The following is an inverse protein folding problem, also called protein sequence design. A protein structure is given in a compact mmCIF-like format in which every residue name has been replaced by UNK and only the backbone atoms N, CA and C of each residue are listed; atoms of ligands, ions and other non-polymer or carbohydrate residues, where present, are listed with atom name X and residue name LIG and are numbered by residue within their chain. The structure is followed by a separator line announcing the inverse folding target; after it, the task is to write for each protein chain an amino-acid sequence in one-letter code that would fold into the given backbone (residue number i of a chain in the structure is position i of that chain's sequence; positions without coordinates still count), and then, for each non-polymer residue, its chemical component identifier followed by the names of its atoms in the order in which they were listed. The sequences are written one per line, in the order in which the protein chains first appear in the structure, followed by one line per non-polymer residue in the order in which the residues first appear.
data_IF_904812460642
#
_entry.id   IF_904812460642
#
_cell.length_a   1.000
_cell.length_b   1.000
_cell.length_c   1.000
_cell.angle_alpha   90.00
_cell.angle_beta   90.00
_cell.angle_gamma   90.00
#
_symmetry.space_group_name_H-M   'P 1'
#
loop_
_entity.id
_entity.type
_entity.pdbx_description
1 polymer ?
#
# COMPACT_ATOMS: atom_id res chain seq x y z
N UNK A 1 81.11 15.95 -3.57
CA UNK A 1 82.20 15.70 -4.72
C UNK A 1 81.00 15.07 -5.82
N UNK A 2 80.71 15.48 -7.10
CA UNK A 2 81.21 16.82 -7.60
C UNK A 2 79.55 17.05 -8.70
N UNK A 3 79.35 18.74 -8.77
CA UNK A 3 78.43 19.08 -9.55
C UNK A 3 79.21 18.74 -10.85
N UNK A 4 78.28 18.69 -12.05
CA UNK A 4 78.09 19.97 -13.41
C UNK A 4 76.97 19.70 -14.03
N UNK A 5 75.96 20.92 -14.41
CA UNK A 5 75.69 21.87 -15.26
C UNK A 5 75.72 21.34 -16.36
N UNK A 6 74.18 22.08 -16.98
CA UNK A 6 73.93 22.47 -18.24
C UNK A 6 74.79 22.84 -19.29
N UNK A 7 74.37 21.96 -20.79
CA UNK A 7 74.35 22.99 -22.01
C UNK A 7 73.56 22.28 -22.92
N UNK A 8 72.86 22.82 -24.19
CA UNK A 8 72.04 23.41 -25.23
C UNK A 8 72.98 22.92 -26.30
N UNK A 9 72.30 22.30 -27.23
CA UNK A 9 72.06 22.35 -28.44
C UNK A 9 70.91 22.40 -29.43
N UNK A 10 70.71 23.23 -29.67
CA UNK A 10 69.92 23.70 -31.12
C UNK A 10 70.55 22.43 -32.77
N UNK A 11 69.38 22.39 -33.38
CA UNK A 11 70.03 22.36 -34.99
C UNK A 11 68.43 21.52 -35.54
N UNK A 12 67.93 22.49 -36.14
CA UNK A 12 67.24 23.01 -37.58
C UNK A 12 66.69 21.97 -37.99
N UNK A 13 65.54 21.53 -38.20
CA UNK A 13 64.72 21.81 -40.34
C UNK A 13 64.50 20.66 -40.46
N UNK A 14 62.71 20.31 -40.53
CA UNK A 14 62.62 19.57 -41.39
C UNK A 14 61.35 19.46 -42.06
N UNK A 15 60.70 20.40 -42.39
CA UNK A 15 59.39 20.32 -42.99
C UNK A 15 58.73 19.12 -43.93
N UNK A 16 58.10 18.36 -43.31
CA UNK A 16 57.21 17.54 -43.56
C UNK A 16 55.49 17.89 -43.38
N UNK A 17 54.81 18.27 -44.22
CA UNK A 17 53.61 18.39 -44.55
C UNK A 17 52.77 17.16 -44.82
N UNK A 18 52.04 16.77 -43.43
CA UNK A 18 51.52 15.24 -43.40
C UNK A 18 49.97 15.80 -43.38
N UNK A 19 49.43 15.80 -44.19
CA UNK A 19 47.82 16.26 -44.01
C UNK A 19 47.15 15.75 -43.24
N UNK A 20 46.89 16.40 -41.99
CA UNK A 20 45.84 15.66 -40.95
C UNK A 20 44.35 15.72 -41.51
N UNK A 21 43.49 15.01 -41.69
CA UNK A 21 42.26 15.13 -41.97
C UNK A 21 41.61 15.22 -40.79
N UNK A 22 41.39 16.09 -40.70
CA UNK A 22 40.27 16.54 -39.44
C UNK A 22 38.95 16.00 -39.94
N UNK A 23 38.33 14.77 -39.75
CA UNK A 23 37.55 14.14 -39.81
C UNK A 23 36.74 14.77 -38.28
N UNK A 24 35.45 15.51 -38.52
CA UNK A 24 34.59 15.91 -37.10
C UNK A 24 34.56 14.80 -35.91
N UNK A 25 34.86 15.02 -35.54
CA UNK A 25 34.57 13.68 -34.07
C UNK A 25 33.64 14.71 -33.43
N UNK A 26 33.02 13.90 -33.91
CA UNK A 26 31.89 14.12 -33.08
C UNK A 26 31.49 13.60 -31.90
N UNK A 27 32.35 14.28 -30.60
CA UNK A 27 31.95 14.20 -28.94
C UNK A 27 30.25 13.48 -29.41
N UNK A 28 30.19 12.63 -29.16
CA UNK A 28 28.84 11.98 -28.64
C UNK A 28 29.04 12.23 -27.19
N UNK A 29 28.49 13.30 -26.68
CA UNK A 29 28.61 13.59 -25.81
C UNK A 29 27.65 12.77 -24.99
N UNK A 30 28.37 11.39 -24.11
CA UNK A 30 26.73 10.59 -23.53
C UNK A 30 26.02 11.43 -22.75
N UNK A 31 24.79 12.09 -23.01
CA UNK A 31 24.03 12.73 -21.97
C UNK A 31 24.24 11.55 -20.54
N UNK A 32 24.44 12.06 -19.43
CA UNK A 32 24.45 11.17 -18.49
C UNK A 32 23.40 10.90 -17.95
N UNK A 33 23.29 9.58 -17.91
CA UNK A 33 21.51 9.45 -18.17
C UNK A 33 21.13 9.83 -16.52
N UNK A 34 20.29 10.97 -16.59
CA UNK A 34 19.82 11.68 -15.34
C UNK A 34 19.24 10.50 -14.45
N UNK A 35 19.63 10.58 -13.45
CA UNK A 35 18.98 9.44 -12.51
C UNK A 35 17.59 10.06 -11.69
N UNK A 36 16.69 9.92 -11.28
CA UNK A 36 16.15 9.89 -9.91
C UNK A 36 16.12 9.25 -8.93
N UNK A 37 16.56 9.48 -7.44
CA UNK A 37 17.12 8.77 -6.38
C UNK A 37 15.16 8.74 -5.81
N UNK A 38 15.16 7.58 -5.24
CA UNK A 38 13.72 7.20 -4.73
C UNK A 38 14.08 6.26 -3.71
N UNK A 39 14.07 7.27 -2.28
CA UNK A 39 14.27 6.00 -0.75
C UNK A 39 12.60 5.35 -0.48
N UNK A 40 12.50 3.77 -0.78
CA UNK A 40 11.71 3.13 -0.79
C UNK A 40 12.05 2.62 1.18
N UNK A 41 10.96 3.32 2.22
CA UNK A 41 10.72 2.81 3.31
C UNK A 41 9.76 1.71 3.92
N UNK A 42 9.93 0.22 3.92
CA UNK A 42 9.10 -0.27 3.92
C UNK A 42 9.97 -1.40 5.47
N UNK A 43 8.62 -2.69 5.77
CA UNK A 43 9.18 -2.99 7.07
C UNK A 43 10.10 -4.62 6.32
N UNK A 44 11.04 -4.51 6.12
CA UNK A 44 11.87 -5.87 5.72
C UNK A 44 11.99 -6.53 6.39
N UNK A 45 11.95 -6.42 7.69
CA UNK A 45 12.14 -7.50 9.50
C UNK A 45 10.70 -6.42 10.17
N UNK A 46 10.66 -7.65 11.41
CA UNK A 46 9.49 -7.58 12.05
C UNK A 46 8.10 -7.93 12.09
N UNK A 47 7.40 -7.68 13.04
CA UNK A 47 6.39 -8.30 13.13
C UNK A 47 5.24 -7.77 11.34
N UNK A 48 5.06 -6.17 10.93
CA UNK A 48 4.82 -6.00 10.01
C UNK A 48 5.35 -6.13 8.37
N UNK A 49 6.76 -6.73 8.47
CA UNK A 49 7.10 -7.28 7.31
C UNK A 49 5.99 -8.36 6.50
N UNK A 50 6.01 -9.96 7.65
CA UNK A 50 4.93 -10.46 7.31
C UNK A 50 3.43 -10.38 7.24
N UNK A 51 3.04 -9.17 7.65
CA UNK A 51 1.75 -8.76 7.69
C UNK A 51 1.17 -8.08 6.35
N UNK A 52 2.26 -8.16 5.02
CA UNK A 52 2.16 -7.39 4.00
C UNK A 52 3.10 -6.06 3.85
N UNK A 53 4.04 -5.72 4.65
CA UNK A 53 5.21 -4.47 4.13
C UNK A 53 5.26 -5.04 2.80
N UNK A 54 6.31 -5.95 3.27
CA UNK A 54 7.14 -6.81 2.19
C UNK A 54 6.44 -6.97 0.89
N UNK A 55 4.96 -7.35 0.89
CA UNK A 55 4.57 -7.73 -0.31
C UNK A 55 4.22 -6.46 -0.96
N UNK A 56 4.18 -5.29 -0.61
CA UNK A 56 4.11 -3.45 -1.03
C UNK A 56 5.25 -3.18 -1.12
N UNK A 57 6.32 -3.96 -0.73
CA UNK A 57 7.72 -3.40 -1.30
C UNK A 57 7.94 -3.86 -2.76
N UNK A 58 8.05 -5.45 -2.63
CA UNK A 58 7.60 -6.42 -3.74
C UNK A 58 7.08 -5.63 -5.12
N UNK A 59 5.79 -4.97 -5.12
CA UNK A 59 5.19 -4.15 -5.87
C UNK A 59 6.31 -3.34 -5.97
N UNK A 60 6.43 -2.42 -5.53
CA UNK A 60 6.72 -1.06 -5.67
C UNK A 60 8.61 -1.43 -6.32
N UNK A 61 8.74 -2.59 -6.34
CA UNK A 61 10.01 -2.93 -7.02
C UNK A 61 9.81 -3.40 -8.10
N UNK A 62 8.87 -4.01 -8.45
CA UNK A 62 8.50 -4.87 -9.61
C UNK A 62 8.25 -3.53 -10.83
N UNK A 63 7.87 -2.54 -10.57
CA UNK A 63 6.98 -1.83 -11.41
C UNK A 63 8.21 -1.03 -11.84
N UNK A 64 9.50 -0.15 -10.33
CA UNK A 64 10.49 0.27 -10.99
C UNK A 64 11.21 0.17 -11.91
N UNK A 65 11.77 -1.79 -11.51
CA UNK A 65 12.47 -2.44 -12.53
C UNK A 65 11.84 -2.38 -14.22
N UNK A 66 10.52 -2.58 -14.11
CA UNK A 66 9.47 -2.46 -15.23
C UNK A 66 9.68 -0.59 -15.74
N UNK A 67 9.46 0.21 -15.14
CA UNK A 67 10.02 1.57 -16.08
C UNK A 67 11.59 1.56 -16.14
N UNK A 68 12.65 0.95 -15.72
CA UNK A 68 13.38 0.80 -16.00
C UNK A 68 14.11 0.72 -17.17
N UNK A 69 13.86 -1.03 -17.40
CA UNK A 69 13.66 -1.81 -18.40
C UNK A 69 13.09 -0.93 -19.88
N UNK A 70 12.21 -0.26 -19.18
CA UNK A 70 11.24 0.66 -20.72
C UNK A 70 12.12 1.91 -20.91
N UNK A 71 13.27 2.02 -20.08
CA UNK A 71 13.97 3.14 -20.90
C UNK A 71 14.01 4.42 -19.49
N UNK A 72 13.52 3.99 -18.75
CA UNK A 72 13.32 5.21 -17.09
C UNK A 72 12.29 6.25 -17.65
N UNK A 73 11.88 6.97 -16.39
CA UNK A 73 10.92 7.55 -16.30
C UNK A 73 11.09 8.52 -18.04
N UNK A 74 9.90 8.92 -18.54
CA UNK A 74 10.14 9.55 -20.43
C UNK A 74 10.84 9.14 -21.27
N UNK A 75 11.39 7.65 -21.26
CA UNK A 75 12.42 7.09 -21.49
C UNK A 75 13.84 7.90 -21.49
N UNK A 76 14.04 8.49 -20.54
CA UNK A 76 15.32 9.51 -20.21
C UNK A 76 15.76 9.52 -18.53
N UNK A 77 14.97 9.34 -17.43
CA UNK A 77 15.40 9.39 -16.25
C UNK A 77 15.12 7.91 -15.80
N UNK A 78 16.36 7.01 -15.25
CA UNK A 78 16.46 6.19 -14.98
C UNK A 78 16.20 6.36 -13.30
N UNK A 79 15.62 5.13 -12.83
CA UNK A 79 15.52 5.34 -11.20
C UNK A 79 16.41 4.64 -10.40
N UNK A 80 16.79 5.60 -9.47
CA UNK A 80 18.05 4.52 -8.58
C UNK A 80 16.81 4.08 -7.36
N UNK A 81 16.87 3.29 -6.76
CA UNK A 81 16.37 2.71 -5.45
C UNK A 81 17.56 2.56 -4.38
N UNK A 82 16.64 3.03 -3.04
CA UNK A 82 17.45 3.08 -1.94
C UNK A 82 16.53 2.49 -0.69
N UNK A 83 16.80 1.20 -0.30
CA UNK A 83 16.09 0.87 0.95
C UNK A 83 16.26 1.17 2.32
N UNK A 84 15.04 1.45 3.14
CA UNK A 84 15.02 1.73 4.10
C UNK A 84 14.07 0.50 4.93
N UNK A 85 14.77 0.16 6.04
CA UNK A 85 14.17 -1.11 7.03
C UNK A 85 13.35 -0.31 7.78
N UNK A 86 11.90 -0.02 8.24
CA UNK A 86 11.15 0.33 9.58
C UNK A 86 11.87 -1.14 10.74
N UNK A 87 11.74 -2.08 10.71
CA UNK A 87 11.99 -2.89 11.59
C UNK A 87 10.93 -3.22 12.47
N UNK A 88 9.50 -2.79 11.99
CA UNK A 88 8.53 -2.17 12.55
C UNK A 88 8.56 -1.81 13.64
N UNK A 89 8.87 -0.61 14.13
CA UNK A 89 9.31 0.30 15.17
C UNK A 89 9.48 1.57 14.44
N UNK A 90 8.55 2.49 14.97
CA UNK A 90 8.28 3.91 14.47
C UNK A 90 9.74 4.51 15.29
N UNK A 91 10.30 4.67 16.07
CA UNK A 91 11.33 5.07 15.91
C UNK A 91 12.72 4.82 14.73
N UNK A 92 12.64 3.90 14.48
CA UNK A 92 13.28 2.85 13.29
C UNK A 92 13.22 3.95 11.69
N UNK A 93 11.51 3.74 11.66
CA UNK A 93 11.22 4.28 10.60
C UNK A 93 11.68 5.69 10.62
N UNK A 94 11.61 6.75 11.33
CA UNK A 94 12.14 8.17 11.56
C UNK A 94 13.48 7.94 11.17
N UNK A 95 14.46 7.37 11.92
CA UNK A 95 15.84 7.58 12.29
C UNK A 95 16.08 7.00 10.04
N UNK A 96 15.79 5.87 9.72
CA UNK A 96 15.90 5.56 8.33
C UNK A 96 15.32 6.42 7.46
N UNK A 97 14.28 6.99 7.15
CA UNK A 97 14.11 8.41 6.28
C UNK A 97 14.97 9.34 6.90
N UNK A 98 15.30 9.89 7.84
CA UNK A 98 16.41 11.20 7.93
C UNK A 98 17.65 10.57 7.35
N UNK A 99 17.64 8.78 7.48
CA UNK A 99 19.46 8.54 6.62
C UNK A 99 18.83 8.28 5.11
N UNK A 100 17.73 8.13 4.54
CA UNK A 100 17.61 8.39 2.90
C UNK A 100 17.52 9.84 2.83
N UNK A 101 16.95 10.41 3.35
CA UNK A 101 17.15 12.31 2.75
C UNK A 101 18.25 12.61 3.04
N UNK A 102 18.68 12.77 3.91
CA UNK A 102 19.79 13.49 4.29
C UNK A 102 21.50 13.17 4.02
N UNK A 103 21.38 11.22 4.26
CA UNK A 103 22.48 10.45 3.70
C UNK A 103 22.76 10.42 2.25
N UNK A 104 21.86 9.49 1.97
CA UNK A 104 21.25 8.71 0.22
C UNK A 104 21.40 10.06 -0.69
N UNK A 105 20.40 11.46 0.20
CA UNK A 105 19.92 12.17 -0.59
C UNK A 105 18.78 12.06 -1.66
N UNK A 106 17.80 10.99 -1.21
CA UNK A 106 17.11 10.38 -2.29
C UNK A 106 15.71 11.79 -2.64
N UNK A 107 16.02 12.12 -3.87
CA UNK A 107 14.69 12.89 -4.32
C UNK A 107 12.96 12.47 -3.54
N UNK A 108 12.72 11.46 -3.94
CA UNK A 108 11.52 11.04 -3.45
C UNK A 108 11.47 10.36 -2.31
N UNK A 109 10.95 10.10 -0.49
CA UNK A 109 10.63 9.35 0.22
C UNK A 109 9.11 8.95 -0.40
N UNK A 110 9.44 7.31 -0.80
CA UNK A 110 7.70 6.39 -0.83
C UNK A 110 7.99 5.54 -0.13
N UNK A 111 6.56 4.85 0.28
CA UNK A 111 6.23 3.39 1.23
C UNK A 111 5.60 4.11 2.17
N UNK A 112 6.19 3.47 3.19
CA UNK A 112 5.59 3.15 5.18
C UNK A 112 4.30 3.04 4.84
N UNK A 113 4.16 1.49 5.43
CA UNK A 113 3.26 0.29 5.61
C UNK A 113 2.59 0.99 6.69
N UNK A 114 2.85 0.64 7.89
CA UNK A 114 2.48 0.71 9.34
C UNK A 114 1.86 2.73 9.47
N UNK A 115 0.64 2.83 9.68
CA UNK A 115 0.00 4.10 10.04
C UNK A 115 0.66 4.64 11.38
N UNK A 116 0.89 4.11 12.32
CA UNK A 116 1.63 4.42 13.22
C UNK A 116 2.98 4.89 13.19
N UNK A 117 3.74 4.36 11.58
CA UNK A 117 4.97 5.05 11.38
C UNK A 117 4.77 6.00 10.09
N UNK A 118 3.43 5.95 9.69
CA UNK A 118 3.21 7.34 8.81
C UNK A 118 2.94 8.56 9.19
N UNK A 119 1.86 8.74 10.31
CA UNK A 119 1.65 9.58 11.26
C UNK A 119 2.79 10.68 11.82
N UNK A 120 3.69 10.52 12.79
CA UNK A 120 4.77 11.38 12.87
C UNK A 120 5.53 11.57 11.61
N UNK A 121 6.03 10.57 10.94
CA UNK A 121 6.75 11.01 9.70
C UNK A 121 6.52 11.86 8.66
N UNK A 122 5.21 12.03 8.56
CA UNK A 122 4.66 12.88 7.85
C UNK A 122 4.78 14.39 7.89
N UNK A 123 4.59 14.32 9.11
CA UNK A 123 4.84 15.70 9.99
C UNK A 123 6.22 16.45 9.88
N UNK A 124 6.82 15.60 9.61
CA UNK A 124 8.56 15.60 10.24
C UNK A 124 9.52 15.82 8.90
N UNK A 125 8.74 15.25 7.60
CA UNK A 125 9.27 14.96 6.46
C UNK A 125 8.44 16.45 5.67
N UNK A 126 7.30 17.11 6.35
CA UNK A 126 6.70 18.00 5.40
C UNK A 126 7.25 19.04 5.84
N UNK A 127 7.35 19.78 7.13
CA UNK A 127 8.39 20.52 7.74
C UNK A 127 9.66 20.76 7.11
N UNK A 128 10.54 20.00 6.85
CA UNK A 128 11.85 19.81 6.02
C UNK A 128 11.80 19.79 4.84
N UNK A 129 9.78 20.34 4.48
CA UNK A 129 9.52 20.65 2.79
C UNK A 129 10.18 19.73 1.82
N UNK A 130 10.63 18.39 2.24
CA UNK A 130 10.73 16.79 1.24
C UNK A 130 9.71 16.19 0.77
N UNK A 131 9.60 15.31 -0.39
CA UNK A 131 8.23 15.03 -0.82
C UNK A 131 8.52 14.00 -0.35
N UNK A 132 7.25 13.02 0.20
CA UNK A 132 6.35 11.96 1.03
C UNK A 132 5.63 11.47 0.29
N UNK A 133 5.73 10.49 -0.79
CA UNK A 133 4.61 9.58 -1.56
C UNK A 133 4.45 8.22 -0.51
N UNK A 134 3.21 8.17 0.21
CA UNK A 134 2.73 7.15 1.00
C UNK A 134 1.64 6.24 0.03
N UNK A 135 2.03 4.98 -0.09
CA UNK A 135 1.59 3.83 -0.40
C UNK A 135 0.74 3.00 0.36
N UNK A 136 0.96 2.56 1.29
CA UNK A 136 0.46 2.02 2.33
C UNK A 136 -0.34 2.22 3.09
N UNK A 137 -0.11 2.75 4.28
CA UNK A 137 -0.55 3.32 5.78
C UNK A 137 -1.94 4.06 5.37
N UNK A 138 -2.91 3.80 5.91
CA UNK A 138 -3.91 4.44 5.66
C UNK A 138 -5.11 5.23 6.63
N UNK A 139 -3.93 5.36 7.71
CA UNK A 139 -5.04 6.25 8.97
C UNK A 139 -5.51 7.51 8.46
N UNK A 140 -6.05 8.19 8.57
CA UNK A 140 -6.89 9.52 8.26
C UNK A 140 -5.64 10.51 9.30
N UNK A 141 -5.33 10.32 10.12
CA UNK A 141 -4.16 10.96 10.98
C UNK A 141 -3.53 11.71 10.55
N UNK A 142 -3.08 10.75 8.94
CA UNK A 142 -2.22 11.40 8.22
C UNK A 142 -2.03 13.09 7.67
N UNK A 143 -3.36 13.09 7.54
CA UNK A 143 -3.69 14.21 6.80
C UNK A 143 -5.00 15.31 7.35
N UNK A 144 -5.71 14.44 8.29
CA UNK A 144 -6.64 15.23 9.14
C UNK A 144 -6.63 16.45 10.02
N UNK A 145 -6.92 17.52 9.54
CA UNK A 145 -6.37 18.74 9.70
C UNK A 145 -5.30 19.27 10.06
N UNK A 146 -4.29 18.57 9.36
CA UNK A 146 -2.63 18.87 9.36
C UNK A 146 -2.29 19.51 8.13
N UNK A 147 -3.04 19.87 7.00
CA UNK A 147 -2.75 20.88 5.92
C UNK A 147 -1.37 20.54 5.62
N UNK A 148 -0.83 19.19 5.34
CA UNK A 148 0.36 18.93 4.72
C UNK A 148 0.59 19.24 2.80
N UNK A 149 1.91 19.64 3.24
CA UNK A 149 2.26 20.58 1.53
C UNK A 149 2.84 19.44 0.74
N UNK A 150 3.84 18.41 1.17
CA UNK A 150 4.70 17.76 0.65
C UNK A 150 4.15 15.97 0.33
N UNK A 151 2.91 15.73 1.33
CA UNK A 151 2.69 14.73 1.67
C UNK A 151 1.47 14.03 0.81
N UNK A 152 1.45 12.92 0.05
CA UNK A 152 0.34 12.81 -0.88
C UNK A 152 -0.03 11.11 -0.31
N UNK A 153 -1.32 10.27 -0.62
CA UNK A 153 -1.48 9.14 -0.94
C UNK A 153 -2.51 8.90 -1.46
N UNK A 154 -2.31 8.45 -2.36
CA UNK A 154 -3.03 7.33 -3.50
C UNK A 154 -4.20 6.57 -3.46
N UNK A 155 -4.44 5.94 -2.38
CA UNK A 155 -5.45 5.09 -1.39
C UNK A 155 -6.28 5.52 -0.54
N UNK A 156 -7.38 4.88 -0.25
CA UNK A 156 -8.38 4.82 0.54
C UNK A 156 -7.88 4.98 1.99
N UNK A 157 -8.56 5.51 3.09
CA UNK A 157 -8.12 5.87 4.42
C UNK A 157 -9.40 4.53 5.26
N UNK A 158 -8.33 4.60 6.57
CA UNK A 158 -9.16 3.35 7.54
C UNK A 158 -10.62 3.51 8.01
N UNK A 159 -10.50 4.65 7.87
CA UNK A 159 -12.40 5.19 7.82
C UNK A 159 -13.16 4.77 7.00
N UNK A 160 -12.73 4.54 5.81
CA UNK A 160 -13.22 4.05 4.54
C UNK A 160 -13.44 2.86 4.40
N UNK A 161 -12.45 2.06 5.03
CA UNK A 161 -12.32 0.39 5.58
C UNK A 161 -13.92 0.10 6.56
N UNK A 162 -14.00 1.30 8.11
CA UNK A 162 -14.53 0.61 8.57
C UNK A 162 -15.91 1.12 7.82
N UNK A 163 -16.35 1.87 7.08
CA UNK A 163 -17.60 2.50 6.69
C UNK A 163 -18.25 1.29 6.09
N UNK A 164 -17.51 0.94 4.95
CA UNK A 164 -18.11 -0.09 3.67
C UNK A 164 -18.08 -1.21 4.62
N UNK A 165 -17.12 -1.99 5.34
CA UNK A 165 -17.29 -2.92 5.77
C UNK A 165 -18.85 -3.25 6.80
N UNK A 166 -19.03 -1.99 7.23
CA UNK A 166 -20.64 -2.38 7.77
C UNK A 166 -21.87 -1.43 6.90
N UNK A 167 -21.48 -0.93 5.76
CA UNK A 167 -22.50 -1.07 4.63
C UNK A 167 -22.49 -2.78 4.03
N UNK A 168 -21.53 -3.21 3.51
CA UNK A 168 -21.48 -4.39 3.34
C UNK A 168 -22.40 -5.16 3.98
N UNK A 169 -22.43 -5.57 5.55
CA UNK A 169 -22.90 -6.65 5.86
C UNK A 169 -24.46 -6.04 6.00
N UNK A 170 -24.71 -4.57 6.23
CA UNK A 170 -25.97 -3.78 5.95
C UNK A 170 -26.80 -4.28 4.72
N UNK A 171 -26.51 -4.21 3.82
CA UNK A 171 -26.76 -4.44 2.28
C UNK A 171 -27.16 -6.05 2.08
N UNK A 172 -26.42 -7.09 2.60
CA UNK A 172 -26.80 -8.46 2.55
C UNK A 172 -27.56 -8.92 4.25
N UNK A 173 -27.93 -8.15 4.79
CA UNK A 173 -28.66 -8.44 5.95
C UNK A 173 -30.01 -9.19 6.50
N UNK A 174 -30.36 -9.14 5.48
CA UNK A 174 -32.28 -10.06 5.41
C UNK A 174 -31.88 -10.73 3.88
N UNK A 175 -30.97 -10.21 2.70
CA UNK A 175 -31.02 -11.18 2.39
C UNK A 175 -30.54 -12.44 1.95
N UNK A 176 -29.43 -12.56 3.30
CA UNK A 176 -28.38 -13.23 3.44
C UNK A 176 -28.24 -13.88 4.75
N UNK A 177 -27.94 -13.09 5.51
CA UNK A 177 -28.39 -13.44 6.89
C UNK A 177 -29.40 -13.42 7.58
N UNK A 178 -30.12 -13.17 7.03
CA UNK A 178 -31.51 -13.48 7.32
C UNK A 178 -32.39 -12.58 8.67
N UNK A 179 -31.57 -11.32 8.57
CA UNK A 179 -32.28 -10.62 9.70
C UNK A 179 -31.90 -9.18 9.37
N UNK A 180 -32.57 -8.16 10.05
CA UNK A 180 -32.76 -6.45 9.64
C UNK A 180 -31.42 -6.37 9.86
N UNK A 181 -30.80 -5.40 9.44
CA UNK A 181 -30.02 -4.86 9.55
C UNK A 181 -29.72 -4.08 11.11
N UNK A 182 -30.49 -3.54 11.79
CA UNK A 182 -31.02 -2.89 12.78
C UNK A 182 -30.92 -4.05 13.93
N UNK A 183 -31.32 -5.22 13.48
CA UNK A 183 -31.36 -6.28 14.77
C UNK A 183 -30.16 -6.87 14.87
N UNK A 184 -29.03 -6.71 14.05
CA UNK A 184 -27.97 -7.71 13.72
C UNK A 184 -26.71 -7.09 15.38
N UNK A 185 -26.31 -8.03 15.62
CA UNK A 185 -25.34 -7.57 16.87
C UNK A 185 -23.84 -7.07 16.21
N UNK A 186 -23.61 -6.09 16.50
CA UNK A 186 -22.10 -6.10 15.47
C UNK A 186 -21.29 -5.76 16.70
N UNK A 187 -19.99 -6.33 16.62
CA UNK A 187 -18.60 -7.01 17.89
C UNK A 187 -18.04 -5.69 16.46
N UNK A 188 -17.39 -4.94 17.11
CA UNK A 188 -15.76 -3.97 16.80
C UNK A 188 -14.89 -4.32 17.51
N UNK A 189 -13.65 -5.19 17.23
CA UNK A 189 -12.38 -5.25 17.62
C UNK A 189 -11.30 -4.78 17.28
N UNK A 190 -10.05 -3.76 17.42
CA UNK A 190 -9.24 -3.69 16.51
C UNK A 190 -7.94 -3.29 17.60
N UNK A 191 -6.71 -3.42 17.10
CA UNK A 191 -5.40 -2.84 17.37
C UNK A 191 -5.19 -1.58 17.54
N UNK A 192 -4.34 -1.44 19.00
CA UNK A 192 -5.07 -0.19 19.32
C UNK A 192 -4.59 1.18 18.81
N UNK A 193 -3.22 0.90 18.20
CA UNK A 193 -2.77 1.87 17.35
C UNK A 193 -3.26 2.43 16.28
N UNK A 194 -2.86 3.52 15.61
CA UNK A 194 -3.18 4.32 14.32
C UNK A 194 -4.55 4.32 13.45
N UNK A 195 -3.17 2.81 13.30
CA UNK A 195 -4.40 1.75 12.11
C UNK A 195 -5.99 1.43 12.51
N UNK A 196 -5.49 0.42 13.60
CA UNK A 196 -6.85 0.14 14.38
C UNK A 196 -7.79 0.33 14.59
N UNK A 197 -7.07 1.92 15.20
CA UNK A 197 -8.57 2.89 15.45
C UNK A 197 -9.09 3.43 15.01
N UNK A 198 -8.53 3.61 13.51
CA UNK A 198 -8.98 4.56 12.72
C UNK A 198 -10.12 3.89 11.87
N UNK A 199 -9.57 2.42 11.51
CA UNK A 199 -10.63 1.74 10.95
C UNK A 199 -11.84 0.99 11.95
N UNK A 200 -11.72 0.81 13.21
CA UNK A 200 -13.02 1.09 14.56
C UNK A 200 -13.68 2.04 14.85
N UNK A 201 -12.93 3.45 14.16
CA UNK A 201 -13.94 4.55 14.16
C UNK A 201 -14.41 4.41 12.82
N UNK A 202 -14.41 4.61 11.94
CA UNK A 202 -15.21 4.08 10.30
C UNK A 202 -16.40 2.98 10.83
N UNK A 203 -16.25 1.42 11.37
CA UNK A 203 -17.20 1.09 11.67
C UNK A 203 -18.61 1.56 12.77
N UNK A 204 -17.52 2.13 13.57
CA UNK A 204 -18.69 2.67 14.55
C UNK A 204 -19.58 4.08 13.88
N UNK A 205 -19.02 4.76 13.18
CA UNK A 205 -19.81 6.41 12.70
C UNK A 205 -20.50 5.47 11.55
N UNK A 206 -20.26 4.57 10.39
CA UNK A 206 -21.22 4.13 9.59
C UNK A 206 -22.30 3.16 10.57
N UNK A 207 -22.15 2.47 11.86
CA UNK A 207 -22.96 1.68 12.12
C UNK A 207 -23.94 2.66 13.11
N UNK A 208 -23.35 3.90 13.55
CA UNK A 208 -24.44 5.13 14.28
C UNK A 208 -25.09 5.36 13.27
N UNK A 209 -24.78 6.12 11.83
CA UNK A 209 -25.18 6.46 10.61
C UNK A 209 -26.57 5.53 10.24
N UNK A 210 -26.43 4.89 10.69
CA UNK A 210 -27.55 3.64 10.14
C UNK A 210 -28.25 3.38 11.15
N UNK A 211 -28.01 3.27 11.71
CA UNK A 211 -28.93 2.77 12.95
C UNK A 211 -28.53 1.41 13.98
N UNK A 212 -27.28 1.11 13.69
CA UNK A 212 -27.12 -0.43 13.67
C UNK A 212 -26.31 -0.45 15.03
N UNK A 213 -26.79 -1.95 15.70
CA UNK A 213 -26.85 -2.34 16.50
C UNK A 213 -25.32 -2.32 17.17
N UNK A 214 -24.16 -1.76 17.69
CA UNK A 214 -23.23 -2.42 18.49
C UNK A 214 -23.10 -2.71 19.73
N UNK A 215 -23.10 -4.04 20.00
CA UNK A 215 -23.10 -4.61 21.14
C UNK A 215 -21.38 -4.36 22.09
N UNK A 216 -20.55 -4.45 21.44
CA UNK A 216 -18.85 -4.31 22.15
C UNK A 216 -18.77 -3.76 20.81
N UNK A 217 -17.66 -2.44 21.18
CA UNK A 217 -16.24 -1.99 21.01
C UNK A 217 -14.88 -1.80 21.91
N UNK A 218 -14.04 -2.40 21.37
CA UNK A 218 -12.67 -2.87 21.97
C UNK A 218 -11.84 -2.77 21.68
N UNK A 219 -10.92 -1.96 22.04
CA UNK A 219 -9.06 -2.33 21.62
C UNK A 219 -8.46 -3.08 22.55
N UNK A 220 -6.99 -3.29 21.72
CA UNK A 220 -6.48 -4.16 22.70
C UNK A 220 -4.55 -3.89 21.74
N UNK A 221 -3.78 -3.96 22.47
CA UNK A 221 -2.27 -3.82 22.24
C UNK A 221 -2.11 -4.92 21.31
N UNK A 222 -1.40 -4.54 19.96
CA UNK A 222 -0.92 -5.51 18.99
C UNK A 222 0.16 -6.47 19.76
N UNK A 223 0.60 -5.96 21.20
CA UNK A 223 1.52 -6.65 22.00
C UNK A 223 1.34 -7.59 23.34
N UNK A 224 -0.11 -7.58 23.17
CA UNK A 224 -1.06 -8.86 23.79
C UNK A 224 -0.47 -9.74 24.07
N UNK A 225 0.17 -10.61 24.94
CA UNK A 225 0.77 -11.87 24.88
C UNK A 225 -0.80 -12.89 25.37
N UNK A 226 -2.00 -12.79 25.35
CA UNK A 226 -2.39 -13.43 25.97
C UNK A 226 -4.66 -12.09 25.60
N UNK A 227 -5.35 -13.04 24.48
CA UNK A 227 -6.36 -11.86 24.06
C UNK A 227 -7.68 -12.82 24.37
N UNK A 228 -7.23 -13.97 25.45
CA UNK A 228 -8.52 -14.94 26.46
C UNK A 228 -9.72 -14.37 26.80
N UNK A 229 -10.03 -12.93 27.87
CA UNK A 229 -10.30 -12.24 28.45
C UNK A 229 -11.26 -11.28 27.25
N UNK A 230 -10.73 -11.09 25.92
CA UNK A 230 -11.83 -10.16 25.23
C UNK A 230 -12.18 -11.42 24.27
N UNK A 231 -11.75 -12.38 24.17
CA UNK A 231 -12.70 -13.61 23.28
C UNK A 231 -14.09 -14.14 24.86
N UNK A 232 -13.97 -13.74 25.99
CA UNK A 232 -14.59 -14.36 26.76
C UNK A 232 -15.70 -12.93 26.60
N UNK A 233 -15.39 -11.68 26.94
CA UNK A 233 -16.58 -10.50 26.49
C UNK A 233 -17.18 -10.62 24.70
N UNK A 234 -16.61 -11.00 23.98
CA UNK A 234 -17.27 -11.29 22.31
C UNK A 234 -18.34 -12.54 22.91
N UNK A 235 -17.62 -13.43 23.51
CA UNK A 235 -18.81 -14.52 23.82
C UNK A 235 -20.01 -13.95 24.77
N UNK A 236 -20.14 -13.27 25.70
CA UNK A 236 -21.07 -12.97 26.23
C UNK A 236 -22.06 -12.10 25.77
N UNK A 237 -21.32 -11.40 24.72
CA UNK A 237 -22.33 -10.34 23.77
C UNK A 237 -23.02 -11.06 22.48
N UNK A 238 -22.71 -12.02 22.20
CA UNK A 238 -22.71 -12.89 21.42
C UNK A 238 -22.89 -12.25 19.90
N UNK A 239 -22.20 -12.00 19.50
CA UNK A 239 -22.06 -11.04 18.46
C UNK A 239 -22.64 -11.84 16.54
N UNK A 240 -23.63 -11.04 15.84
CA UNK A 240 -23.80 -11.63 14.71
C UNK A 240 -22.70 -11.74 13.51
N UNK A 241 -22.00 -10.35 14.10
CA UNK A 241 -21.08 -9.83 13.10
C UNK A 241 -20.09 -9.37 14.10
N UNK A 242 -18.51 -10.03 13.32
CA UNK A 242 -17.75 -9.28 14.20
C UNK A 242 -16.80 -9.03 12.66
N UNK A 243 -15.99 -6.96 13.17
CA UNK A 243 -15.25 -6.68 12.63
C UNK A 243 -14.16 -6.75 13.33
N UNK A 244 -12.57 -7.51 12.63
CA UNK A 244 -11.55 -7.46 13.14
C UNK A 244 -10.73 -6.82 12.54
N UNK A 245 -9.39 -6.09 12.89
CA UNK A 245 -8.49 -4.78 12.65
C UNK A 245 -7.38 -5.36 13.42
N UNK A 246 -6.16 -6.08 12.82
CA UNK A 246 -4.93 -6.36 13.33
C UNK A 246 -4.25 -6.68 12.04
N UNK A 247 -2.89 -7.42 12.68
CA UNK A 247 -1.56 -7.60 11.95
C UNK A 247 -1.55 -9.18 12.44
N UNK A 248 -0.19 -10.18 11.63
CA UNK A 248 -0.52 -11.19 11.57
C UNK A 248 -0.66 -11.84 12.93
N UNK A 249 0.50 -11.23 13.79
CA UNK A 249 0.64 -12.15 15.14
C UNK A 249 -0.59 -12.06 15.75
N UNK A 250 -0.98 -11.00 16.23
CA UNK A 250 -2.38 -10.66 17.17
C UNK A 250 -3.53 -11.25 16.40
N UNK A 251 -4.06 -11.44 15.15
CA UNK A 251 -4.95 -12.22 14.27
C UNK A 251 -4.92 -13.33 14.71
N UNK A 252 -3.73 -13.71 14.91
CA UNK A 252 -3.52 -15.43 14.77
C UNK A 252 -3.70 -15.81 16.12
N UNK A 253 -3.20 -15.26 17.26
CA UNK A 253 -3.48 -15.27 18.50
C UNK A 253 -4.93 -15.46 18.70
N UNK A 254 -5.92 -14.31 18.25
CA UNK A 254 -7.13 -14.44 18.45
C UNK A 254 -7.79 -15.64 18.08
N UNK A 255 -7.30 -15.38 16.86
CA UNK A 255 -8.25 -16.37 16.19
C UNK A 255 -8.34 -18.29 16.88
N UNK A 256 -6.72 -18.10 16.99
CA UNK A 256 -6.73 -19.77 17.93
C UNK A 256 -7.71 -19.62 18.95
N UNK A 257 -7.55 -18.64 20.03
CA UNK A 257 -8.30 -18.43 21.54
C UNK A 257 -9.91 -18.33 21.21
N UNK A 258 -9.90 -17.68 20.06
CA UNK A 258 -11.43 -17.70 19.76
C UNK A 258 -12.04 -19.10 19.65
N UNK A 259 -11.30 -19.44 18.44
CA UNK A 259 -11.57 -21.13 18.24
C UNK A 259 -11.61 -22.88 19.72
N UNK A 260 -10.40 -22.23 20.37
CA UNK A 260 -10.32 -22.76 21.76
C UNK A 260 -11.68 -22.86 22.45
N UNK A 261 -11.74 -21.47 22.60
CA UNK A 261 -12.92 -21.02 23.83
C UNK A 261 -14.49 -20.98 22.74
N UNK A 262 -14.68 -21.50 21.52
CA UNK A 262 -15.84 -21.52 20.89
C UNK A 262 -16.04 -20.53 20.51
N UNK A 263 -16.06 -19.31 20.47
CA UNK A 263 -16.65 -18.13 19.67
C UNK A 263 -17.44 -18.72 18.54
N UNK A 264 -18.41 -17.77 18.48
CA UNK A 264 -19.28 -17.96 17.67
C UNK A 264 -19.99 -16.50 16.53
N UNK A 265 -20.15 -16.91 15.49
CA UNK A 265 -20.94 -15.48 14.77
C UNK A 265 -21.34 -16.38 13.48
N UNK A 266 -21.86 -15.01 12.89
CA UNK A 266 -23.04 -15.11 11.35
C UNK A 266 -22.02 -15.35 10.28
N UNK A 267 -21.24 -14.03 10.30
CA UNK A 267 -19.63 -13.49 9.71
C UNK A 267 -18.53 -13.19 10.27
N UNK A 268 -17.38 -12.91 10.18
CA UNK A 268 -16.27 -12.89 10.28
C UNK A 268 -15.34 -11.58 9.17
N UNK A 269 -15.65 -10.58 9.80
CA UNK A 269 -14.81 -8.82 8.48
C UNK A 269 -14.04 -8.68 9.31
N UNK A 270 -12.27 -9.18 8.34
CA UNK A 270 -11.33 -8.47 9.12
C UNK A 270 -11.18 -7.42 7.92
N UNK A 271 -9.93 -6.61 8.31
CA UNK A 271 -9.65 -5.63 7.64
C UNK A 271 -8.66 -6.03 7.15
N UNK A 272 -7.63 -5.95 6.39
CA UNK A 272 -6.45 -5.69 5.44
C UNK A 272 -5.61 -6.23 6.25
N UNK A 273 -4.02 -5.75 6.39
CA UNK A 273 -3.10 -6.64 6.88
C UNK A 273 -3.41 -7.94 7.46
N UNK A 274 -2.87 -8.17 8.11
CA UNK A 274 -2.87 -9.67 8.33
C UNK A 274 -3.76 -10.44 7.67
N UNK A 275 -5.36 -9.99 7.84
CA UNK A 275 -6.42 -10.65 6.75
C UNK A 275 -6.10 -10.97 5.69
N UNK A 276 -5.42 -10.02 4.60
CA UNK A 276 -4.99 -9.59 3.63
C UNK A 276 -3.84 -10.89 3.49
N UNK A 277 -3.36 -11.71 4.14
CA UNK A 277 -2.11 -12.38 4.06
C UNK A 277 -2.48 -14.13 3.99
N UNK A 278 -3.31 -14.51 2.57
CA UNK A 278 -3.77 -15.75 2.62
C UNK A 278 -2.97 -16.56 2.76
N UNK A 279 -1.93 -16.86 2.62
CA UNK A 279 -0.62 -17.49 2.74
C UNK A 279 -0.54 -17.75 3.78
N UNK A 280 -0.07 -16.73 4.75
CA UNK A 280 -0.10 -17.09 6.20
C UNK A 280 -1.17 -17.74 7.08
N UNK A 281 -2.36 -17.15 6.55
CA UNK A 281 -3.99 -17.63 7.02
C UNK A 281 -3.35 -19.21 7.25
N UNK A 282 -3.17 -19.36 5.83
CA UNK A 282 -3.55 -21.24 5.53
C UNK A 282 -2.82 -21.46 5.99
N UNK A 283 -1.49 -21.51 5.91
CA UNK A 283 -0.19 -21.73 7.53
C UNK A 283 -0.46 -22.17 8.19
N UNK A 284 -0.80 -21.04 8.89
CA UNK A 284 -1.37 -21.48 10.61
C UNK A 284 -3.13 -21.64 11.05
N UNK A 285 -4.15 -21.91 9.71
CA UNK A 285 -5.37 -22.42 10.33
C UNK A 285 -6.20 -23.08 8.93
N UNK A 286 -5.49 -23.51 7.74
CA UNK A 286 -5.43 -24.32 7.20
C UNK A 286 -7.22 -23.72 6.37
N UNK A 287 -7.68 -24.72 6.46
CA UNK A 287 -9.59 -24.64 6.41
C UNK A 287 -10.45 -23.61 7.37
N UNK A 288 -9.60 -23.92 8.43
CA UNK A 288 -10.65 -22.73 9.29
C UNK A 288 -10.77 -21.23 8.88
N UNK A 289 -10.02 -20.91 7.96
CA UNK A 289 -10.33 -19.51 7.42
C UNK A 289 -11.18 -19.20 6.29
N UNK A 290 -11.45 -20.53 5.59
CA UNK A 290 -12.29 -20.22 4.64
C UNK A 290 -14.22 -19.41 4.92
N UNK A 291 -14.64 -18.66 4.16
CA UNK A 291 -15.33 -17.78 4.20
C UNK A 291 -15.33 -16.69 5.22
N UNK A 292 -13.90 -16.44 5.57
CA UNK A 292 -13.59 -15.23 6.21
C UNK A 292 -13.46 -13.75 5.24
N UNK A 293 -13.79 -12.67 5.64
CA UNK A 293 -13.80 -11.50 4.63
C UNK A 293 -12.37 -10.74 5.26
N UNK A 294 -11.67 -10.23 4.17
CA UNK A 294 -11.48 -8.78 4.15
C UNK A 294 -11.59 -7.76 3.58
N UNK A 295 -10.97 -6.22 3.87
CA UNK A 295 -11.47 -5.50 2.99
C UNK A 295 -9.66 -5.08 2.83
N UNK A 296 -9.72 -4.65 1.97
CA UNK A 296 -7.93 -3.93 1.28
C UNK A 296 -8.45 -2.95 0.02
N UNK A 297 -7.61 -2.10 -0.53
CA UNK A 297 -7.44 -1.63 -1.35
C UNK A 297 -7.98 -2.34 -2.64
N UNK A 298 -8.54 -2.67 -3.98
CA UNK A 298 -8.49 -3.65 -5.06
C UNK A 298 -7.36 -3.69 -5.34
N UNK A 299 -7.64 -5.68 -5.24
CA UNK A 299 -6.79 -6.00 -5.91
C UNK A 299 -6.95 -6.09 -7.08
N UNK A 300 -5.87 -5.71 -8.15
CA UNK A 300 -6.05 -5.74 -9.63
C UNK A 300 -6.17 -6.44 -10.45
N UNK A 301 -5.56 -7.73 -9.83
CA UNK A 301 -5.86 -9.01 -10.74
C UNK A 301 -7.31 -9.81 -10.50
N UNK A 302 -7.63 -9.19 -9.83
CA UNK A 302 -9.41 -9.92 -9.65
C UNK A 302 -10.21 -8.68 -9.99
N UNK A 303 -9.67 -7.64 -10.83
CA UNK A 303 -10.60 -7.27 -11.70
C UNK A 303 -10.99 -7.85 -12.75
N UNK A 304 -12.01 -7.23 -13.41
CA UNK A 304 -12.50 -7.52 -14.58
C UNK A 304 -11.60 -6.32 -15.45
N UNK A 305 -11.02 -6.67 -16.32
CA UNK A 305 -10.17 -5.87 -17.33
C UNK A 305 -10.73 -4.81 -18.10
N UNK A 306 -12.21 -5.40 -18.47
CA UNK A 306 -12.91 -4.40 -19.35
C UNK A 306 -13.26 -3.14 -18.62
N UNK A 307 -13.40 -3.04 -17.55
CA UNK A 307 -13.98 -2.08 -16.43
C UNK A 307 -12.25 -0.78 -16.16
N UNK A 308 -11.75 -1.60 -17.03
CA UNK A 308 -10.32 -0.48 -17.14
C UNK A 308 -9.91 0.20 -18.19
N UNK A 309 -9.24 1.01 -18.19
CA UNK A 309 -8.91 2.18 -19.48
C UNK A 309 -7.76 1.30 -20.10
N UNK A 310 -8.12 1.31 -21.45
CA UNK A 310 -6.79 0.95 -22.63
C UNK A 310 -5.58 0.67 -21.61
N UNK A 311 -4.58 -0.42 -21.84
CA UNK A 311 -3.40 -0.35 -21.38
C UNK A 311 -3.35 -0.56 -19.55
N UNK A 312 -3.83 0.11 -18.67
CA UNK A 312 -4.18 -0.49 -17.75
C UNK A 312 -4.44 -1.75 -17.45
N UNK A 313 -4.95 -2.45 -17.91
CA UNK A 313 -5.33 -4.09 -17.37
C UNK A 313 -3.42 -4.72 -18.02
N UNK A 314 -3.08 -4.18 -19.43
CA UNK A 314 -1.85 -5.03 -19.48
C UNK A 314 -0.52 -4.35 -17.94
N UNK A 315 -0.65 -3.51 -17.60
CA UNK A 315 -0.01 -3.85 -16.13
C UNK A 315 0.02 -4.85 -15.08
N UNK A 316 -1.36 -4.92 -15.23
CA UNK A 316 -2.25 -6.21 -13.64
C UNK A 316 -1.87 -7.16 -14.78
N UNK A 317 -1.44 -7.99 -15.36
CA UNK A 317 -0.57 -9.33 -16.27
C UNK A 317 0.45 -8.74 -16.34
N UNK A 318 1.33 -8.32 -16.39
CA UNK A 318 3.39 -7.39 -16.31
C UNK A 318 3.12 -7.73 -14.41
N UNK A 319 2.64 -7.11 -13.77
CA UNK A 319 2.63 -7.49 -12.63
C UNK A 319 2.55 -9.17 -12.25
N UNK A 320 1.59 -9.87 -12.44
CA UNK A 320 1.38 -11.03 -12.25
C UNK A 320 2.38 -11.67 -12.48
N UNK A 321 3.24 -11.74 -13.89
CA UNK A 321 3.83 -12.18 -14.57
C UNK A 321 5.31 -11.86 -13.66
N UNK A 322 5.84 -11.32 -13.32
CA UNK A 322 6.83 -10.97 -12.92
C UNK A 322 6.44 -11.57 -10.96
N UNK A 323 5.65 -11.06 -10.87
CA UNK A 323 5.44 -11.94 -9.18
C UNK A 323 5.62 -13.64 -9.48
N UNK A 324 4.97 -14.16 -10.33
CA UNK A 324 5.79 -15.81 -10.71
C UNK A 324 6.71 -15.92 -10.50
N UNK A 325 7.29 -14.81 -11.43
CA UNK A 325 8.93 -15.32 -12.07
C UNK A 325 10.05 -14.80 -11.08
N UNK A 326 10.04 -13.89 -9.72
CA UNK A 326 10.73 -13.53 -8.83
C UNK A 326 10.43 -14.23 -7.85
N UNK A 327 8.98 -14.36 -7.45
CA UNK A 327 8.39 -14.94 -6.18
C UNK A 327 7.99 -16.49 -5.75
N UNK A 328 7.23 -16.63 -6.71
CA UNK A 328 6.57 -17.77 -6.79
C UNK A 328 5.36 -18.70 -7.67
N UNK A 329 6.37 -18.99 -8.80
CA UNK A 329 5.89 -19.95 -10.04
C UNK A 329 4.86 -20.17 -10.23
N UNK A 330 4.26 -21.09 -8.99
CA UNK A 330 2.99 -22.01 -8.87
C UNK A 330 1.86 -20.78 -8.58
N UNK A 331 1.57 -19.74 -7.90
CA UNK A 331 0.89 -18.69 -7.40
C UNK A 331 -0.15 -18.50 -8.73
N UNK A 332 -1.55 -18.72 -8.12
CA UNK A 332 -2.45 -18.03 -8.65
C UNK A 332 -3.05 -16.60 -8.68
N UNK A 333 -3.30 -16.02 -9.66
CA UNK A 333 -3.32 -14.35 -9.44
C UNK A 333 -4.02 -14.27 -8.43
N UNK A 334 -5.23 -14.58 -7.83
CA UNK A 334 -6.17 -14.72 -6.88
C UNK A 334 -5.72 -15.16 -5.95
N UNK A 335 -4.52 -16.13 -6.04
CA UNK A 335 -4.19 -15.60 -4.21
C UNK A 335 -2.81 -14.67 -3.66
N UNK A 336 -2.49 -14.30 -4.75
CA UNK A 336 -1.63 -12.71 -4.79
C UNK A 336 -2.08 -11.79 -3.78
N UNK A 337 -1.33 -11.66 -2.85
CA UNK A 337 -1.79 -10.83 -2.02
C UNK A 337 -2.59 -9.43 -2.51
N UNK A 338 -3.29 -8.69 -2.23
CA UNK A 338 -4.01 -7.66 -2.68
C UNK A 338 -2.70 -6.36 -2.42
N UNK A 339 -1.66 -5.97 -1.30
CA UNK A 339 -0.39 -5.64 -1.54
C UNK A 339 0.63 -5.48 -2.17
N UNK A 340 0.46 -6.59 -2.54
CA UNK A 340 1.65 -6.40 -3.88
C UNK A 340 1.08 -5.63 -4.87
N UNK A 341 -0.76 -5.87 -5.34
CA UNK A 341 -0.94 -4.92 -6.45
C UNK A 341 -1.07 -2.93 -5.97
N UNK A 342 -0.94 -3.12 -4.81
CA UNK A 342 -1.39 -1.98 -3.94
C UNK A 342 0.02 -1.27 -3.73
N UNK A 343 1.27 -2.04 -3.67
CA UNK A 343 2.46 -1.19 -3.99
C UNK A 343 3.35 -1.06 -5.19
N UNK A 344 2.76 -2.15 -6.20
CA UNK A 344 3.05 -1.94 -7.95
C UNK A 344 2.21 -0.24 -8.25
N UNK A 345 0.58 -0.54 -8.30
CA UNK A 345 -0.08 0.51 -8.63
C UNK A 345 -0.09 1.92 -8.04
N UNK A 346 0.50 1.96 -6.95
CA UNK A 346 0.69 3.49 -6.00
C UNK A 346 2.19 4.05 -6.63
N UNK A 347 3.22 3.27 -6.38
CA UNK A 347 4.38 3.58 -7.43
C UNK A 347 3.71 3.95 -8.84
N UNK A 348 3.25 3.28 -9.35
CA UNK A 348 3.14 3.00 -11.10
C UNK A 348 2.06 4.69 -11.43
N UNK A 349 1.55 4.91 -10.28
CA UNK A 349 0.81 6.80 -10.48
C UNK A 349 1.73 7.63 -10.06
N UNK A 350 2.82 7.27 -9.20
CA UNK A 350 4.05 8.09 -8.79
C UNK A 350 4.78 8.45 -10.09
N UNK A 351 5.23 7.07 -10.89
CA UNK A 351 6.53 7.35 -12.19
C UNK A 351 5.84 7.81 -13.33
N UNK A 352 4.29 7.04 -13.60
CA UNK A 352 3.34 7.70 -14.57
C UNK A 352 3.00 8.84 -14.50
N UNK A 353 2.63 9.39 -13.95
CA UNK A 353 1.50 10.96 -13.89
C UNK A 353 2.39 11.91 -12.87
N UNK A 354 2.45 11.55 -11.53
CA UNK A 354 3.06 12.77 -11.28
C UNK A 354 4.85 13.47 -11.24
N UNK A 355 6.03 12.64 -11.47
CA UNK A 355 7.22 12.60 -12.20
C UNK A 355 7.16 12.71 -13.54
N UNK A 356 6.70 12.41 -14.04
CA UNK A 356 6.39 12.83 -15.58
C UNK A 356 6.10 14.66 -15.90
N UNK A 357 4.56 14.67 -14.85
CA UNK A 357 4.00 16.07 -14.63
C UNK A 357 5.22 16.77 -14.47
N UNK A 358 6.06 16.57 -13.05
CA UNK A 358 6.64 17.58 -12.43
C UNK A 358 7.86 17.62 -13.16
N UNK A 359 8.48 17.08 -14.28
CA UNK A 359 9.49 17.64 -15.04
C UNK A 359 9.21 18.06 -16.15
N UNK A 360 7.98 17.68 -17.30
CA UNK A 360 7.97 19.01 -18.21
C UNK A 360 7.09 19.83 -17.99
N UNK A 361 6.07 20.49 -16.81
CA UNK A 361 5.40 21.19 -16.44
C UNK A 361 6.15 22.37 -15.05
N UNK A 362 6.85 21.71 -14.20
CA UNK A 362 7.65 22.10 -13.39
C UNK A 362 8.40 22.68 -13.21
N UNK A 363 9.49 21.63 -14.29
CA UNK A 363 11.05 22.49 -14.44
C UNK A 363 11.93 21.42 -13.71
N UNK A 364 11.42 19.70 -13.32
CA UNK A 364 11.85 18.83 -12.77
C UNK A 364 11.55 18.26 -11.23
N UNK A 365 12.26 17.88 -11.06
CA UNK A 365 11.46 17.01 -9.71
C UNK A 365 12.10 16.94 -8.41
N UNK A 366 12.12 18.32 -8.21
CA UNK A 366 12.42 19.15 -6.56
C UNK A 366 10.69 18.80 -6.46
N UNK A 367 11.12 18.96 -4.31
CA UNK A 367 9.52 18.60 -3.67
C UNK A 367 8.80 19.94 -4.20
N UNK A 368 8.64 20.96 -4.28
CA UNK A 368 7.70 22.04 -4.76
C UNK A 368 7.29 21.36 -6.64
N UNK A 369 8.11 21.21 -7.43
CA UNK A 369 7.97 20.64 -8.60
C UNK A 369 6.79 19.31 -8.55
N UNK A 370 6.97 18.18 -7.97
CA UNK A 370 6.31 17.13 -7.39
C UNK A 370 5.33 17.46 -6.73
N UNK A 371 5.17 18.54 -5.46
CA UNK A 371 3.91 18.75 -4.90
C UNK A 371 2.73 19.52 -5.88
N UNK A 372 3.75 20.50 -6.66
CA UNK A 372 2.48 21.25 -8.02
C UNK A 372 1.93 20.12 -8.58
N UNK A 373 2.50 19.10 -9.27
CA UNK A 373 2.34 18.07 -10.16
C UNK A 373 1.37 17.21 -9.81
N UNK A 374 1.53 16.66 -8.43
CA UNK A 374 0.71 15.75 -7.84
C UNK A 374 -0.42 16.58 -7.09
N UNK A 375 -0.53 17.61 -6.87
CA UNK A 375 -2.22 18.26 -7.14
C UNK A 375 -2.44 18.41 -8.09
N UNK A 376 -1.85 18.86 -9.39
CA UNK A 376 -2.43 18.32 -10.66
C UNK A 376 -2.69 17.01 -11.17
N UNK A 377 -3.05 16.31 -10.34
CA UNK A 377 -3.18 14.52 -10.46
C UNK A 377 -4.74 14.79 -11.14
N UNK A 378 -5.17 13.81 -12.10
CA UNK A 378 -6.94 13.99 -12.01
C UNK A 378 -7.09 12.48 -13.34
N UNK A 379 -6.75 11.69 -12.21
CA UNK A 379 -6.71 10.41 -12.74
C UNK A 379 -8.73 9.97 -12.97
N UNK A 380 -8.82 9.58 -14.26
CA UNK A 380 -10.55 8.82 -14.20
C UNK A 380 -10.43 7.90 -13.35
N UNK A 381 -11.79 7.21 -13.37
CA UNK A 381 -12.01 6.11 -12.37
C UNK A 381 -11.62 4.84 -13.78
N UNK A 382 -11.45 3.47 -13.38
CA UNK A 382 -10.67 2.92 -14.37
C UNK A 382 -9.45 3.34 -14.86
N UNK A 383 -8.53 4.66 -14.58
CA UNK A 383 -7.61 4.56 -14.84
C UNK A 383 -6.30 4.27 -14.47
N UNK A 384 -6.38 3.71 -13.02
CA UNK A 384 -5.21 2.91 -12.75
C UNK A 384 -5.65 1.58 -12.13
N UNK A 385 -4.87 0.20 -11.91
CA UNK A 385 -4.76 -0.82 -11.79
C UNK A 385 -6.03 -1.24 -10.63
N UNK A 386 -6.31 -0.69 -9.56
CA UNK A 386 -7.17 -0.68 -8.23
C UNK A 386 -8.57 -0.08 -9.15
N UNK A 387 -8.64 0.33 -10.45
CA UNK A 387 -9.94 0.66 -10.55
C UNK A 387 -10.84 1.95 -10.46
N UNK A 388 -9.98 2.68 -9.26
CA UNK A 388 -10.62 4.23 -9.06
C UNK A 388 -9.65 5.12 -9.57
N UNK A 389 -9.69 6.68 -9.51
CA UNK A 389 -9.32 7.30 -10.32
C UNK A 389 -8.21 7.93 -8.69
N UNK A 390 -7.61 8.64 -8.98
CA UNK A 390 -6.66 9.47 -8.44
C UNK A 390 -6.92 11.11 -8.72
N UNK A 391 -7.13 11.63 -7.32
CA UNK A 391 -7.30 13.26 -7.87
C UNK A 391 -7.35 13.81 -6.02
N UNK A 392 -6.43 14.25 -5.66
CA UNK A 392 -6.06 15.39 -4.61
C UNK A 392 -7.00 16.29 -3.80
N UNK A 393 -7.16 15.78 -2.68
CA UNK A 393 -7.81 17.11 -1.79
C UNK A 393 -6.66 18.25 -1.98
N UNK A 394 -7.02 19.18 -2.42
CA UNK A 394 -6.50 20.87 -2.57
C UNK A 394 -6.04 21.08 -1.37
N UNK A 395 -4.82 21.92 -1.37
CA UNK A 395 -4.32 22.80 0.49
C UNK A 395 -5.87 23.64 0.77
N UNK A 396 -5.84 23.91 2.48
CA UNK A 396 -6.68 24.48 2.70
C UNK A 396 -8.34 23.35 3.17
N UNK A 397 -7.89 22.16 2.60
CA UNK A 397 -8.96 20.98 2.60
C UNK A 397 -8.26 20.34 4.17
N UNK A 398 -9.35 19.66 4.98
CA UNK A 398 -9.28 19.09 5.90
C UNK A 398 -8.54 17.83 6.12
N UNK A 399 -8.03 17.08 4.39
CA UNK A 399 -7.38 15.77 3.96
C UNK A 399 -6.92 16.38 2.88
N UNK A 400 -6.52 17.50 2.91
CA UNK A 400 -5.25 18.13 1.76
C UNK A 400 -4.13 17.11 1.24
N UNK A 401 -3.77 16.77 0.37
CA UNK A 401 -3.06 15.49 -0.29
C UNK A 401 -3.30 14.16 -0.49
N UNK A 402 -4.69 13.51 0.15
CA UNK A 402 -5.47 12.71 0.46
C UNK A 402 -6.44 12.35 -0.85
N UNK A 403 -6.55 11.20 -1.55
CA UNK A 403 -6.49 10.77 -2.58
C UNK A 403 -8.75 11.15 -2.14
N UNK A 404 -9.46 11.77 -3.36
CA UNK A 404 -11.09 11.69 -3.22
C UNK A 404 -11.56 10.54 -3.51
N UNK A 405 -10.84 10.05 -4.36
CA UNK A 405 -11.61 8.97 -5.57
C UNK A 405 -11.33 7.50 -4.94
N UNK A 406 -10.66 7.21 -3.72
CA UNK A 406 -9.72 5.94 -3.89
C UNK A 406 -11.41 5.28 -2.91
N UNK A 407 -11.26 4.31 -2.95
CA UNK A 407 -12.22 3.30 -2.08
C UNK A 407 -11.51 1.43 -1.90
N UNK A 408 -12.35 1.29 -0.60
CA UNK A 408 -11.87 -0.18 -0.28
C UNK A 408 -12.68 -0.88 -1.09
N UNK A 409 -12.49 -2.55 -0.82
CA UNK A 409 -13.63 -3.51 -1.57
C UNK A 409 -12.89 -4.39 -0.84
N UNK A 410 -14.65 -5.09 -0.72
CA UNK A 410 -14.29 -6.84 -0.10
C UNK A 410 -14.24 -7.60 -0.38
N UNK A 411 -12.81 -8.97 0.07
CA UNK A 411 -12.74 -9.84 -0.46
C UNK A 411 -13.43 -11.12 0.20
N UNK A 412 -13.63 -12.08 -0.35
CA UNK A 412 -13.73 -13.41 0.97
C UNK A 412 -13.04 -14.66 0.28
N UNK A 413 -12.68 -15.23 1.31
CA UNK A 413 -11.94 -16.55 0.91
C UNK A 413 -12.89 -17.49 0.39
N UNK A 414 -12.48 -18.26 -0.69
CA UNK A 414 -13.43 -19.38 -1.09
C UNK A 414 -12.83 -20.04 -1.89
N UNK A 415 -12.62 -21.31 -1.66
CA UNK A 415 -11.99 -22.51 -1.95
C UNK A 415 -10.53 -22.30 -2.23
N UNK A 416 -9.86 -21.73 -0.97
CA UNK A 416 -8.80 -21.02 -0.99
C UNK A 416 -7.80 -20.01 -1.58
N UNK A 417 -8.58 -18.86 -2.07
CA UNK A 417 -8.36 -17.84 -3.08
C UNK A 417 -9.54 -16.90 -2.47
N UNK A 418 -8.84 -15.38 -3.01
CA UNK A 418 -9.72 -14.46 -2.83
C UNK A 418 -10.70 -14.16 -3.86
N UNK A 419 -12.15 -13.68 -3.68
CA UNK A 419 -12.91 -13.60 -4.58
C UNK A 419 -13.43 -12.36 -4.41
N UNK A 420 -13.49 -11.36 -5.25
CA UNK A 420 -14.14 -9.52 -5.06
C UNK A 420 -15.69 -10.10 -4.84
N UNK A 421 -16.13 -9.66 -4.15
CA UNK A 421 -17.49 -9.79 -4.04
C UNK A 421 -18.44 -8.36 -3.28
N UNK A 422 -17.89 -7.17 -3.17
CA UNK A 422 -18.62 -5.87 -2.84
C UNK A 422 -17.29 -4.39 -2.72
N UNK A 423 -17.69 -3.34 -3.55
CA UNK A 423 -19.01 -3.25 -3.90
C UNK A 423 -19.74 -3.87 -5.47
N UNK A 424 -20.70 -3.98 -5.31
CA UNK A 424 -21.43 -4.72 -6.43
C UNK A 424 -21.22 -4.34 -7.96
N UNK A 425 -20.91 -3.19 -8.01
CA UNK A 425 -20.19 -3.08 -8.94
C UNK A 425 -18.87 -3.05 -9.61
N UNK A 426 -17.83 -3.49 -8.79
CA UNK A 426 -17.11 -4.35 -9.10
C UNK A 426 -16.59 -5.87 -8.69
N UNK A 427 -17.80 -5.93 -8.25
CA UNK A 427 -17.60 -7.70 -7.76
C UNK A 427 -17.10 -8.68 -8.52
N UNK A 428 -16.60 -9.65 -8.78
CA UNK A 428 -16.22 -10.82 -9.51
C UNK A 428 -17.15 -12.18 -8.77
N UNK A 429 -17.47 -12.34 -7.64
CA UNK A 429 -18.32 -13.34 -7.13
C UNK A 429 -19.47 -12.68 -6.21
N UNK A 430 -20.57 -13.92 -5.96
CA UNK A 430 -21.39 -13.47 -4.85
C UNK A 430 -20.55 -14.34 -3.50
N UNK A 431 -20.77 -13.31 -2.20
CA UNK A 431 -20.78 -13.46 -1.10
C UNK A 431 -21.30 -14.70 -0.67
N UNK A 432 -20.69 -15.61 0.45
CA UNK A 432 -21.11 -16.59 1.05
C UNK A 432 -20.92 -16.01 2.44
N UNK A 433 -22.46 -16.15 2.54
CA UNK A 433 -23.08 -15.51 3.74
C UNK A 433 -24.27 -16.12 4.76
N UNK A 434 -24.49 -16.75 5.87
CA UNK A 434 -23.62 -16.32 6.80
C UNK A 434 -22.83 -17.69 6.76
N UNK A 435 -21.30 -17.38 7.79
CA UNK A 435 -20.41 -18.79 7.62
C UNK A 435 -21.30 -20.09 7.46
N UNK A 436 -20.76 -20.92 6.83
CA UNK A 436 -21.01 -22.16 6.41
C UNK A 436 -21.15 -22.95 7.84
N UNK A 437 -21.93 -24.09 8.01
CA UNK A 437 -21.94 -25.02 9.46
C UNK A 437 -20.55 -25.51 9.68
N UNK A 438 -19.83 -25.81 8.49
CA UNK A 438 -18.22 -26.13 8.61
C UNK A 438 -17.59 -25.69 8.82
N UNK A 439 -17.78 -24.08 9.27
CA UNK A 439 -16.61 -23.27 10.03
C UNK A 439 -16.63 -23.59 11.31
N UNK A 440 -15.50 -23.90 11.77
CA UNK A 440 -15.29 -23.51 13.51
C UNK A 440 -16.22 -22.48 13.84
N UNK A 441 -16.31 -21.37 13.36
CA UNK A 441 -17.21 -20.28 13.82
C UNK A 441 -18.37 -19.59 13.38
N UNK A 442 -18.86 -21.21 12.71
CA UNK A 442 -20.54 -20.85 12.35
C UNK A 442 -20.85 -20.80 13.13
N UNK A 443 -22.18 -19.95 13.76
CA UNK A 443 -23.27 -19.64 14.64
C UNK A 443 -24.03 -20.79 14.31
N UNK A 444 -24.74 -21.92 15.50
CA UNK A 444 -25.09 -22.75 15.43
C UNK A 444 -26.73 -22.48 15.66
#
# INVERSE_FOLDING_TARGET
MSQITRRTFLGTAGLTAAGVATGPWVLRAHAQAQTIKIGILYDHTGPFSAAGSLNCWRGAKMIIDYVNEKGGVLGKYKIVQADGDSQSKAEVAINEAERLLNVEKVDILAGVYSSAHAVPLAEKVDKQKRFLWITTAISSKVFDGRNLQYTFRPQATGTQFGELSVAYIADYSESMLKKAAKDLRLAIMYEDGAYGVDVGLGNELKAKEMGLNVVLKEGYSINAPDLSSLVTKLRSVRPDVLFHTGYNPDISLFLRQAKEQGLRMRAYIGHGAGHSQLDKLKEAFGKDVEWFHTLDPIASQLLDPKKLKPGVGDLTAEMVKRYKALYDPAVQPNAIAPHVSMGFNNMWILLNDVVPRAIQKHGGFTPDALAKAARETDIPEGGTMQGYGVKFYPPGHRFAGQNERAYPAVFQIIESKFELVYPKVVATAQPVLPLPASSPFAAR
#
